data_IF_640881128053
#
_entry.id   IF_640881128053
#
_cell.length_a   1.000
_cell.length_b   1.000
_cell.length_c   1.000
_cell.angle_alpha   90.00
_cell.angle_beta   90.00
_cell.angle_gamma   90.00
#
_symmetry.space_group_name_H-M   'P 1'
#
loop_
_entity.id
_entity.type
_entity.pdbx_description
1 polymer ?
#
# COMPACT_ATOMS: atom_id res chain seq x y z
N UNK A 1 9.74 32.18 6.31
CA UNK A 1 9.81 31.15 5.01
C UNK A 1 8.70 29.84 5.15
N UNK A 2 7.84 30.72 4.03
CA UNK A 2 6.98 29.74 3.73
C UNK A 2 7.57 28.51 3.02
N UNK A 3 7.06 26.88 3.46
CA UNK A 3 7.52 25.73 3.10
C UNK A 3 6.14 25.63 2.08
N UNK A 4 6.04 25.17 0.73
CA UNK A 4 4.81 24.73 0.24
C UNK A 4 5.19 23.10 -0.06
N UNK A 5 3.94 22.05 0.65
CA UNK A 5 4.46 21.46 0.29
C UNK A 5 2.94 20.55 -0.20
N UNK A 6 3.08 19.93 -1.65
CA UNK A 6 1.97 19.52 -1.99
C UNK A 6 1.34 18.18 -2.02
N UNK A 7 0.21 17.46 -1.37
CA UNK A 7 0.14 16.07 -1.23
C UNK A 7 -0.99 15.83 -2.05
N UNK A 8 -1.36 14.43 -3.03
CA UNK A 8 -1.81 14.22 -3.81
C UNK A 8 -2.43 12.89 -3.35
N UNK A 9 -3.55 12.18 -3.64
CA UNK A 9 -4.14 11.02 -3.23
C UNK A 9 -4.55 10.14 -4.38
N UNK A 10 -4.30 9.28 -4.57
CA UNK A 10 -4.99 8.73 -6.01
C UNK A 10 -5.03 7.46 -5.27
N UNK A 11 -6.55 6.78 -6.04
CA UNK A 11 -6.51 5.18 -5.38
C UNK A 11 -6.26 4.50 -6.64
N UNK A 12 -5.21 3.56 -6.57
CA UNK A 12 -4.95 2.19 -7.54
C UNK A 12 -5.44 0.94 -7.70
N UNK A 13 -6.06 0.30 -8.29
CA UNK A 13 -5.83 -1.21 -8.22
C UNK A 13 -4.65 -1.72 -7.91
N UNK A 14 -4.34 -2.87 -7.03
CA UNK A 14 -3.55 -3.69 -7.21
C UNK A 14 -4.30 -5.06 -7.05
N UNK A 15 -3.08 -6.13 -7.63
CA UNK A 15 -3.03 -7.22 -7.57
C UNK A 15 -1.79 -7.73 -7.01
N UNK A 16 -1.16 -8.63 -6.96
CA UNK A 16 -0.16 -9.33 -6.43
C UNK A 16 -0.19 -10.63 -5.28
N UNK A 17 0.75 -11.26 -4.88
CA UNK A 17 1.12 -12.33 -3.84
C UNK A 17 1.82 -10.92 -2.92
N UNK A 18 1.07 -11.36 -1.80
CA UNK A 18 0.95 -11.09 -0.43
C UNK A 18 2.46 -11.63 0.06
N UNK A 19 3.98 -11.14 0.29
CA UNK A 19 5.04 -11.94 1.03
C UNK A 19 5.37 -11.01 2.34
N UNK A 20 4.55 -10.22 2.97
CA UNK A 20 5.15 -9.55 3.70
C UNK A 20 3.85 -9.02 4.91
N UNK A 21 3.32 -9.34 6.08
CA UNK A 21 2.61 -8.45 6.64
C UNK A 21 2.81 -8.60 7.68
N UNK A 22 2.01 -7.75 8.35
CA UNK A 22 2.79 -7.51 9.67
C UNK A 22 1.89 -6.54 10.72
N UNK A 23 0.82 -7.39 11.59
CA UNK A 23 -0.45 -7.18 11.79
C UNK A 23 -0.10 -6.17 13.36
N UNK A 24 0.88 -5.93 14.17
CA UNK A 24 1.13 -4.88 15.44
C UNK A 24 1.40 -3.70 14.62
N UNK A 25 2.38 -3.74 13.33
CA UNK A 25 2.75 -2.72 12.62
C UNK A 25 1.52 -2.08 11.61
N UNK A 26 0.46 -3.04 11.21
CA UNK A 26 -0.34 -3.09 10.29
C UNK A 26 0.59 -2.36 9.01
N UNK A 27 1.35 -3.05 8.58
CA UNK A 27 2.10 -2.90 7.08
C UNK A 27 1.91 -4.08 6.72
N UNK A 28 2.44 -4.24 5.16
CA UNK A 28 2.09 -4.92 3.90
C UNK A 28 2.84 -4.82 2.93
N UNK A 29 3.71 -5.88 1.95
CA UNK A 29 4.40 -5.85 1.09
C UNK A 29 3.49 -6.94 0.05
N UNK A 30 3.18 -6.82 -0.82
CA UNK A 30 2.78 -6.94 -2.01
C UNK A 30 4.12 -7.61 -3.28
N UNK A 31 4.06 -8.47 -3.61
CA UNK A 31 4.80 -8.61 -5.03
C UNK A 31 4.23 -8.50 -6.42
N UNK A 32 4.64 -7.77 -7.13
CA UNK A 32 3.38 -7.47 -8.04
C UNK A 32 4.52 -8.27 -9.40
N UNK A 33 5.31 -7.84 -9.01
CA UNK A 33 6.74 -8.90 -10.13
C UNK A 33 7.62 -9.23 -9.36
N UNK A 34 7.92 -10.09 -10.63
CA UNK A 34 9.66 -10.83 -10.23
C UNK A 34 10.32 -9.79 -8.96
N UNK A 35 10.69 -8.72 -9.58
CA UNK A 35 11.87 -7.38 -9.07
C UNK A 35 10.88 -6.06 -8.58
N UNK A 36 10.00 -6.12 -8.08
CA UNK A 36 9.06 -5.52 -7.58
C UNK A 36 7.77 -5.60 -6.42
N UNK A 37 7.87 -5.07 -5.27
CA UNK A 37 7.30 -5.34 -4.10
C UNK A 37 6.87 -3.87 -3.33
N UNK A 38 5.66 -3.89 -3.61
CA UNK A 38 4.76 -2.56 -3.11
C UNK A 38 5.04 -2.68 -1.27
N UNK A 39 5.48 -1.98 -0.74
CA UNK A 39 5.41 -1.88 0.49
C UNK A 39 4.93 -0.47 1.30
N UNK A 40 4.01 -0.68 2.02
CA UNK A 40 3.43 0.56 3.06
C UNK A 40 1.96 -0.22 4.31
N UNK A 41 1.26 0.49 4.60
CA UNK A 41 0.70 0.09 5.70
C UNK A 41 -1.08 -0.14 5.18
N UNK A 42 -1.56 -0.99 6.17
CA UNK A 42 -2.67 -1.47 6.11
C UNK A 42 -3.91 -0.67 6.79
N UNK A 43 -4.96 -0.08 6.10
CA UNK A 43 -6.08 0.20 7.06
C UNK A 43 -6.69 -0.22 7.78
N UNK A 44 -6.78 0.16 9.24
CA UNK A 44 -7.00 -0.52 10.15
C UNK A 44 -8.64 -1.34 10.41
N UNK A 45 -9.56 -0.72 9.44
CA UNK A 45 -10.24 -1.63 9.10
C UNK A 45 -10.66 -2.95 8.83
N UNK A 46 -9.63 -3.23 7.94
CA UNK A 46 -9.01 -4.23 7.08
C UNK A 46 -8.03 -4.84 7.76
N UNK A 47 -6.97 -4.57 8.64
CA UNK A 47 -5.44 -4.94 9.20
C UNK A 47 -5.83 -6.53 9.70
N UNK A 48 -6.76 -6.64 10.14
CA UNK A 48 -7.14 -8.14 10.80
C UNK A 48 -7.28 -9.09 10.11
N UNK A 49 -7.74 -8.95 8.56
CA UNK A 49 -7.27 -10.08 7.84
C UNK A 49 -6.26 -10.08 7.36
N UNK A 50 -5.21 -9.05 6.84
CA UNK A 50 -4.27 -9.70 6.40
C UNK A 50 -3.51 -10.48 6.15
N UNK A 51 -2.92 -10.87 7.40
CA UNK A 51 -2.52 -12.71 7.96
C UNK A 51 -2.62 -13.71 7.61
N UNK A 52 -4.32 -13.37 6.78
CA UNK A 52 -5.18 -14.73 6.76
C UNK A 52 -4.80 -15.05 4.86
N UNK A 53 -3.99 -13.36 4.10
CA UNK A 53 -3.94 -13.77 3.15
C UNK A 53 -2.26 -13.56 3.07
N UNK A 54 -1.45 -14.08 3.61
CA UNK A 54 -0.23 -14.19 3.92
C UNK A 54 0.21 -15.42 2.69
N UNK A 55 1.40 -14.96 1.88
CA UNK A 55 1.53 -16.20 0.86
C UNK A 55 0.63 -16.23 -0.47
N UNK A 56 -0.74 -15.89 -0.29
CA UNK A 56 -1.80 -15.94 -0.85
C UNK A 56 -1.30 -14.69 -2.04
N UNK A 57 -2.67 -14.53 -3.13
CA UNK A 57 -2.78 -13.99 -4.01
C UNK A 57 -4.10 -13.20 -3.61
N UNK A 58 -4.01 -11.63 -4.04
CA UNK A 58 -4.40 -10.56 -3.63
C UNK A 58 -5.16 -9.69 -4.75
N UNK A 59 -6.40 -9.03 -4.55
CA UNK A 59 -6.66 -8.17 -5.03
C UNK A 59 -7.28 -7.08 -3.96
N UNK A 60 -6.37 -5.85 -4.40
CA UNK A 60 -7.48 -4.86 -3.28
C UNK A 60 -7.30 -3.32 -4.27
N UNK A 61 -7.39 -2.22 -3.20
CA UNK A 61 -7.02 -1.04 -3.66
C UNK A 61 -6.20 -0.44 -2.67
N UNK A 62 -4.92 0.19 -3.42
CA UNK A 62 -4.00 1.17 -2.65
C UNK A 62 -4.33 2.79 -3.10
N UNK A 63 -4.10 3.47 -1.42
CA UNK A 63 -4.94 4.76 -1.91
C UNK A 63 -2.92 5.22 -2.33
N UNK A 64 -2.34 5.63 -3.20
CA UNK A 64 -0.91 6.17 -3.23
C UNK A 64 -0.37 8.12 -2.83
N UNK A 65 -0.62 7.63 -1.88
CA UNK A 65 0.29 9.46 -1.40
C UNK A 65 1.08 9.99 -1.97
N UNK A 66 1.50 10.97 -2.57
CA UNK A 66 2.53 11.99 -2.91
C UNK A 66 2.26 13.41 -2.90
N UNK A 67 3.79 13.30 -2.28
CA UNK A 67 4.10 14.50 -0.97
C UNK A 67 4.88 15.07 -2.28
N UNK A 68 4.82 16.20 -2.35
CA UNK A 68 6.20 17.41 -3.10
C UNK A 68 6.11 18.56 -1.88
N UNK A 69 8.02 18.09 -2.06
CA UNK A 69 8.52 19.53 -1.46
C UNK A 69 8.83 20.63 -2.19
N UNK A 70 8.33 21.62 -2.33
CA UNK A 70 8.88 22.71 -3.39
C UNK A 70 10.39 23.15 -3.07
N UNK A 71 10.47 23.25 -1.72
CA UNK A 71 12.04 23.80 -0.90
C UNK A 71 12.79 23.06 -1.40
N UNK A 72 12.95 21.43 -0.95
CA UNK A 72 13.85 20.25 -0.86
C UNK A 72 13.98 19.79 -2.41
N UNK A 73 13.38 19.91 -3.32
CA UNK A 73 12.61 18.75 -4.18
C UNK A 73 12.78 17.33 -4.24
N UNK A 74 11.92 17.37 -3.13
CA UNK A 74 11.86 15.42 -3.15
C UNK A 74 10.47 15.22 -2.91
N UNK A 75 10.08 14.37 -4.04
CA UNK A 75 9.47 13.22 -3.54
C UNK A 75 9.31 12.11 -2.69
N UNK A 76 8.13 12.10 -2.32
CA UNK A 76 7.98 10.88 -1.10
C UNK A 76 6.71 10.28 -1.76
N UNK A 77 6.17 9.01 -1.96
CA UNK A 77 5.06 8.35 -2.05
C UNK A 77 5.12 7.11 -0.86
N UNK A 78 3.63 7.48 -0.53
CA UNK A 78 3.36 6.36 0.76
C UNK A 78 2.15 5.01 -0.03
N UNK A 79 1.69 4.01 0.62
CA UNK A 79 0.72 3.03 -0.12
C UNK A 79 0.37 3.14 1.32
N UNK A 80 -1.52 2.82 1.23
CA UNK A 80 -2.19 2.45 2.03
C UNK A 80 -2.87 1.76 1.38
N UNK A 81 -3.27 0.17 1.60
CA UNK A 81 -4.09 -1.15 0.96
C UNK A 81 -5.44 -0.55 2.06
N UNK A 82 -6.33 -0.04 1.31
CA UNK A 82 -7.71 0.11 2.16
C UNK A 82 -8.56 -0.45 1.83
N UNK A 83 -8.20 -1.95 1.18
CA UNK A 83 -9.14 -3.11 0.44
C UNK A 83 -8.62 -3.67 0.11
N UNK A 84 -9.39 -5.03 0.23
CA UNK A 84 -8.41 -6.25 -0.25
C UNK A 84 -9.38 -7.44 -0.44
N UNK A 85 -9.57 -8.37 -1.37
CA UNK A 85 -9.64 -9.13 -1.28
C UNK A 85 -8.86 -10.61 -1.89
N UNK A 86 -9.62 -11.99 -1.52
CA UNK A 86 -8.39 -13.03 -2.19
C UNK A 86 -8.43 -13.58 -3.49
N UNK A 87 -7.95 -14.47 -3.69
CA UNK A 87 -8.20 -15.12 -5.33
C UNK A 87 -9.34 -15.47 -5.73
N UNK A 88 -9.72 -15.83 -7.16
CA UNK A 88 -10.58 -15.46 -7.74
C UNK A 88 -11.67 -16.94 -7.29
N UNK A 89 -12.48 -17.06 -7.28
CA UNK A 89 -13.31 -18.60 -6.91
C UNK A 89 -14.08 -18.34 -5.06
N UNK A 90 -13.96 -17.66 -4.61
CA UNK A 90 -14.16 -17.26 -2.81
C UNK A 90 -15.26 -16.88 -2.95
#
# INVERSE_FOLDING_TARGET
MLTHIESTNEETPVAGRLVEASLPRRTFGIQISDEEIIRGVVAAVVAHRIEDYFGKELRGTLLVTRTTSTTSDKHAEKYSLLDFAGPLGE
#
